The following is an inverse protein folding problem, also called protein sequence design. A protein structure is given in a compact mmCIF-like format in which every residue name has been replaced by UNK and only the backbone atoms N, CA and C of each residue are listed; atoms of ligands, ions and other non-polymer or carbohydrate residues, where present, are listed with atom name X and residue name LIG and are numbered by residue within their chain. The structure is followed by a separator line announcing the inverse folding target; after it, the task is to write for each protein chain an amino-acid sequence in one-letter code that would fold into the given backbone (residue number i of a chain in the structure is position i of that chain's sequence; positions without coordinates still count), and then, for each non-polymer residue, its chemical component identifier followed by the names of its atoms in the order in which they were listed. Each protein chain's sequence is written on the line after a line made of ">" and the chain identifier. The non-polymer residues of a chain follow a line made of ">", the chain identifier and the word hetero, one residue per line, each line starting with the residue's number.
data_IF_203080461110
#
_entry.id   IF_203080461110
#
_cell.length_a   1.000
_cell.length_b   1.000
_cell.length_c   1.000
_cell.angle_alpha   90.00
_cell.angle_beta   90.00
_cell.angle_gamma   90.00
#
_symmetry.space_group_name_H-M   'P 1'
#
loop_
_entity.id
_entity.type
_entity.pdbx_description
1 polymer ?
#
# COMPACT_ATOMS: atom_id res chain seq x y z
N UNK A 1 -0.95 16.58 -15.86
CA UNK A 1 -0.80 16.71 -13.86
C UNK A 1 -0.43 18.48 -13.65
N UNK A 2 -0.59 19.37 -14.40
CA UNK A 2 -0.91 20.55 -14.25
C UNK A 2 -2.66 21.18 -13.68
N UNK A 3 -3.58 20.57 -14.22
CA UNK A 3 -5.14 20.92 -13.68
C UNK A 3 -5.09 20.07 -11.81
N UNK A 4 -4.46 18.90 -12.09
CA UNK A 4 -4.32 18.34 -10.81
C UNK A 4 -3.84 18.79 -9.42
N UNK A 5 -2.41 19.39 -9.98
CA UNK A 5 -1.64 20.33 -8.96
C UNK A 5 -2.32 21.52 -8.60
N UNK A 6 -3.33 21.91 -9.32
CA UNK A 6 -3.89 23.08 -8.91
C UNK A 6 -5.50 23.01 -8.48
N UNK A 7 -5.46 21.35 -8.04
CA UNK A 7 -6.73 21.28 -7.13
C UNK A 7 -8.05 20.79 -7.83
N UNK A 8 -8.03 20.72 -9.19
CA UNK A 8 -8.86 19.85 -10.05
C UNK A 8 -9.42 18.26 -9.51
N UNK A 9 -10.07 18.07 -8.94
CA UNK A 9 -10.51 16.81 -8.40
C UNK A 9 -10.66 15.82 -9.39
N UNK A 10 -11.70 16.14 -10.80
CA UNK A 10 -11.57 15.28 -11.63
C UNK A 10 -9.88 15.03 -12.49
N UNK A 11 -9.03 15.61 -12.67
CA UNK A 11 -7.92 15.62 -12.85
C UNK A 11 -7.16 14.88 -12.04
N UNK A 12 -7.75 14.84 -10.84
CA UNK A 12 -6.69 14.15 -9.76
C UNK A 12 -6.92 12.73 -9.94
N UNK A 13 -8.56 12.63 -10.20
CA UNK A 13 -9.42 11.07 -10.44
C UNK A 13 -8.79 10.51 -11.73
N UNK A 14 -8.62 11.12 -12.55
CA UNK A 14 -8.13 10.52 -13.89
C UNK A 14 -7.00 9.78 -13.85
N UNK A 15 -6.15 10.44 -13.05
CA UNK A 15 -4.47 10.23 -12.83
C UNK A 15 -4.28 9.41 -11.87
N UNK A 16 -5.61 8.71 -11.03
CA UNK A 16 -5.27 7.68 -10.10
C UNK A 16 -6.03 6.03 -10.63
N UNK A 17 -6.84 6.65 -11.90
CA UNK A 17 -7.59 5.71 -12.46
C UNK A 17 -6.28 5.22 -13.49
N UNK A 18 -5.37 5.85 -14.07
CA UNK A 18 -4.22 5.50 -14.73
C UNK A 18 -3.36 4.85 -14.07
N UNK A 19 -2.87 4.85 -13.07
CA UNK A 19 -1.87 4.44 -12.16
C UNK A 19 -2.40 3.31 -11.34
N UNK A 20 -3.39 3.51 -10.52
CA UNK A 20 -4.05 2.24 -9.67
C UNK A 20 -3.78 0.67 -10.34
N UNK A 21 -3.90 0.65 -11.74
CA UNK A 21 -3.74 -1.08 -12.49
C UNK A 21 -2.00 -1.19 -12.28
N UNK A 22 -1.42 0.03 -12.30
CA UNK A 22 0.20 -0.13 -12.61
C UNK A 22 1.10 -0.08 -11.38
N UNK A 23 0.33 0.27 -10.41
CA UNK A 23 0.86 0.18 -8.82
C UNK A 23 0.44 -1.02 -7.89
N UNK A 24 -1.13 -1.43 -9.22
CA UNK A 24 -1.08 -2.83 -7.93
C UNK A 24 -0.53 -3.67 -8.53
N UNK A 25 -0.07 -3.77 -9.70
CA UNK A 25 0.80 -4.82 -10.49
C UNK A 25 2.35 -5.06 -10.01
N UNK A 26 2.57 -3.61 -9.71
CA UNK A 26 4.23 -3.35 -8.95
C UNK A 26 3.77 -3.83 -7.55
N UNK A 27 3.10 -4.09 -6.42
CA UNK A 27 2.87 -4.20 -5.76
C UNK A 27 2.39 -6.14 -5.73
N UNK A 28 1.81 -6.31 -5.96
CA UNK A 28 1.69 -7.98 -6.34
C UNK A 28 2.92 -8.60 -6.60
N UNK A 29 3.57 -8.11 -7.55
CA UNK A 29 4.75 -9.25 -7.83
C UNK A 29 6.01 -8.33 -6.83
N UNK A 30 6.21 -7.67 -6.01
CA UNK A 30 6.79 -7.82 -4.92
C UNK A 30 6.58 -7.87 -3.27
N UNK A 31 4.88 -8.61 -3.36
CA UNK A 31 4.70 -8.85 -2.17
C UNK A 31 3.98 -10.15 -2.48
N UNK A 32 3.70 -10.81 -3.55
CA UNK A 32 2.70 -11.79 -3.31
C UNK A 32 3.57 -13.06 -3.33
N UNK A 33 4.91 -13.15 -3.37
CA UNK A 33 5.52 -14.52 -2.43
C UNK A 33 5.75 -14.56 -0.73
N UNK A 34 5.43 -13.67 -0.27
CA UNK A 34 5.09 -13.82 1.40
C UNK A 34 4.43 -13.79 1.91
N UNK A 35 3.92 -15.02 1.80
CA UNK A 35 3.08 -15.66 2.83
C UNK A 35 2.62 -15.30 4.50
N UNK A 36 3.71 -14.40 5.06
CA UNK A 36 3.82 -14.33 5.77
C UNK A 36 3.74 -12.67 6.54
N UNK A 37 3.04 -11.65 5.21
CA UNK A 37 3.07 -10.23 5.71
C UNK A 37 1.62 -10.08 6.39
N UNK A 38 1.52 -9.14 7.43
CA UNK A 38 0.11 -9.21 7.98
C UNK A 38 -0.34 -7.90 6.68
N UNK A 39 0.54 -7.13 5.81
CA UNK A 39 -0.33 -5.76 5.57
C UNK A 39 -0.08 -6.57 3.58
N UNK A 40 -1.73 -6.64 3.51
CA UNK A 40 -1.72 -6.49 1.84
C UNK A 40 -1.37 -6.27 0.79
N UNK A 41 -1.33 -6.74 -0.33
CA UNK A 41 -0.97 -5.94 -1.71
C UNK A 41 -1.65 -4.45 -1.66
N UNK A 42 -3.30 -5.21 -1.77
CA UNK A 42 -4.42 -3.64 -1.73
C UNK A 42 -3.96 -2.83 -0.79
N UNK A 43 -3.42 -3.25 0.79
CA UNK A 43 -3.12 -1.91 1.47
C UNK A 43 -2.09 -0.97 1.06
N UNK A 44 -0.96 -1.80 0.82
CA UNK A 44 -0.23 -0.75 0.15
C UNK A 44 -0.55 0.11 -1.18
N UNK A 45 -1.08 -0.82 -1.90
CA UNK A 45 -1.70 0.20 -2.58
C UNK A 45 -2.31 1.54 -2.56
N UNK A 46 -3.35 1.20 -1.41
CA UNK A 46 -3.89 2.42 -1.09
C UNK A 46 -3.21 3.35 -0.16
N UNK A 47 -2.11 3.08 0.37
CA UNK A 47 -1.09 4.03 1.16
C UNK A 47 -0.46 4.81 -0.21
N UNK A 48 0.03 4.05 -1.41
CA UNK A 48 0.71 4.52 -2.86
C UNK A 48 -0.45 5.79 -3.25
N UNK A 49 -1.45 5.65 -3.25
CA UNK A 49 -2.59 6.50 -3.97
C UNK A 49 -2.67 7.88 -2.98
N UNK A 50 -3.26 7.24 -1.87
CA UNK A 50 -3.42 8.64 -1.10
C UNK A 50 -1.37 9.03 -0.53
N UNK A 51 -0.59 8.83 -0.74
CA UNK A 51 0.44 9.77 -0.46
C UNK A 51 0.68 10.03 -2.38
N UNK A 52 0.33 9.88 -3.20
CA UNK A 52 -0.05 10.10 -4.51
C UNK A 52 -0.71 11.50 -4.16
N UNK A 53 -1.99 11.45 -4.27
CA UNK A 53 -2.73 12.39 -3.85
C UNK A 53 -2.40 13.84 -3.25
N UNK A 54 -1.72 13.55 -1.88
CA UNK A 54 -0.67 14.31 -0.97
C UNK A 54 0.38 15.14 -1.56
N UNK A 55 0.89 14.64 -2.59
CA UNK A 55 2.25 14.78 -3.58
C UNK A 55 1.44 15.28 -5.13
N UNK A 56 0.80 14.99 -5.62
CA UNK A 56 0.47 16.11 -6.81
C UNK A 56 0.61 17.44 -6.43
N UNK A 57 0.17 17.96 -5.98
CA UNK A 57 0.24 19.78 -5.70
C UNK A 57 1.59 20.21 -5.23
N UNK A 58 2.19 19.50 -5.14
CA UNK A 58 4.19 19.52 -4.51
C UNK A 58 4.91 19.11 -5.53
N UNK A 59 4.39 18.20 -6.81
CA UNK A 59 5.31 17.60 -7.80
C UNK A 59 6.06 18.71 -8.36
N UNK A 60 7.54 18.77 -8.83
CA UNK A 60 7.88 19.54 -9.56
C UNK A 60 8.53 18.70 -11.13
N UNK A 61 8.29 18.97 -12.11
CA UNK A 61 8.99 17.93 -12.90
C UNK A 61 10.83 18.51 -12.50
N UNK A 62 11.36 17.42 -12.34
CA UNK A 62 13.13 17.41 -12.26
C UNK A 62 13.67 16.75 -13.34
N UNK A 63 12.43 16.49 -14.33
CA UNK A 63 13.44 15.75 -15.53
C UNK A 63 13.08 14.17 -15.61
N UNK A 64 11.83 13.59 -14.68
CA UNK A 64 11.64 12.45 -14.62
C UNK A 64 10.06 12.71 -14.77
N UNK A 65 9.27 11.86 -15.01
CA UNK A 65 8.52 11.51 -15.52
C UNK A 65 7.27 11.12 -14.23
N UNK A 66 6.21 11.93 -14.06
CA UNK A 66 5.13 11.74 -12.93
C UNK A 66 5.42 9.79 -12.96
N UNK A 67 5.24 9.19 -13.59
CA UNK A 67 5.01 8.01 -13.38
C UNK A 67 6.38 7.26 -12.97
N UNK A 68 7.51 7.92 -13.00
CA UNK A 68 8.70 7.81 -12.38
C UNK A 68 8.49 7.74 -10.80
N UNK A 69 7.94 8.98 -10.76
CA UNK A 69 7.94 9.19 -9.32
C UNK A 69 6.84 8.88 -8.24
N UNK A 70 5.42 8.56 -9.26
CA UNK A 70 4.89 7.48 -8.29
C UNK A 70 5.47 6.10 -7.80
N UNK A 71 6.19 5.39 -8.87
CA UNK A 71 6.79 4.60 -8.52
C UNK A 71 8.48 4.39 -7.20
N UNK A 72 8.96 5.72 -7.10
CA UNK A 72 9.24 6.16 -5.84
C UNK A 72 8.68 5.90 -4.53
N UNK A 73 7.29 6.63 -4.99
CA UNK A 73 6.18 6.48 -3.61
C UNK A 73 6.07 5.09 -3.11
N UNK A 74 5.88 3.78 -4.28
CA UNK A 74 5.58 2.75 -4.34
C UNK A 74 6.67 1.85 -3.85
N UNK A 75 7.94 2.10 -3.94
CA UNK A 75 8.85 1.62 -3.75
C UNK A 75 9.31 1.64 -2.57
N UNK A 76 9.20 2.47 -1.55
CA UNK A 76 8.83 3.28 -0.06
C UNK A 76 8.20 2.67 0.08
N UNK A 77 7.07 2.93 0.09
CA UNK A 77 5.64 1.89 0.71
C UNK A 77 6.20 0.69 0.76
N UNK A 78 6.34 -0.12 0.03
CA UNK A 78 6.59 -1.85 -0.01
C UNK A 78 7.80 -2.12 0.59
N UNK A 79 8.76 -1.47 0.76
CA UNK A 79 10.10 -1.56 1.81
C UNK A 79 9.63 -1.12 3.20
N UNK A 80 8.97 0.17 3.26
CA UNK A 80 8.18 0.06 4.73
C UNK A 80 7.04 -1.43 5.01
N UNK A 81 6.76 -1.88 4.30
CA UNK A 81 5.27 -2.63 4.64
C UNK A 81 6.37 -4.10 4.99
N UNK A 82 7.40 -4.18 4.07
CA UNK A 82 8.60 -5.65 4.81
C UNK A 82 9.38 -5.32 6.22
N UNK A 83 9.37 -4.06 6.31
CA UNK A 83 10.09 -3.31 7.83
C UNK A 83 8.97 -4.07 8.86
N UNK A 84 7.63 -3.38 8.64
CA UNK A 84 6.44 -3.75 9.32
C UNK A 84 6.45 -5.45 9.98
N UNK A 85 6.73 -5.93 8.68
CA UNK A 85 6.27 -7.21 9.19
C UNK A 85 7.53 -8.03 9.81
N UNK A 86 8.98 -7.56 9.64
CA UNK A 86 9.91 -8.22 10.38
C UNK A 86 9.91 -7.38 12.11
N UNK A 87 9.54 -6.69 12.52
CA UNK A 87 8.98 -6.15 13.32
C UNK A 87 7.95 -6.69 14.23
N UNK A 88 7.22 -7.37 13.66
CA UNK A 88 5.73 -7.74 14.32
C UNK A 88 5.64 -9.30 13.64
N UNK A 89 6.50 -10.17 13.76
CA UNK A 89 5.99 -11.88 13.36
C UNK A 89 4.94 -11.54 14.18
N UNK A 90 3.49 -11.62 13.21
CA UNK A 90 2.19 -12.83 13.96
C UNK A 90 2.96 -13.90 13.50
N UNK A 91 3.02 -14.68 15.08
CA UNK A 91 2.98 -15.76 15.81
C UNK A 91 1.53 -16.16 15.64
N UNK A 92 0.75 -17.04 15.43
CA UNK A 92 -0.53 -17.39 15.43
C UNK A 92 -0.08 -18.31 16.82
N UNK A 93 -0.55 -17.65 17.76
CA UNK A 93 -0.48 -18.47 19.19
C UNK A 93 -1.91 -19.11 18.96
N UNK A 94 -2.04 -20.77 18.94
CA UNK A 94 -2.92 -21.46 19.05
C UNK A 94 -3.50 -21.46 20.64
N UNK A 95 -4.03 -20.02 20.67
CA UNK A 95 -5.13 -20.46 21.97
C UNK A 95 -6.00 -20.69 21.61
N UNK A 96 -6.07 -22.24 21.53
CA UNK A 96 -7.48 -23.14 21.74
C UNK A 96 -8.12 -22.68 22.78
N UNK A 97 -9.64 -22.10 22.54
CA UNK A 97 -10.36 -21.72 23.92
C UNK A 97 -10.39 -22.91 24.57
N UNK A 98 -9.86 -23.11 25.86
CA UNK A 98 -10.20 -24.31 26.78
C UNK A 98 -11.83 -24.05 27.22
N UNK A 99 -12.93 -25.16 26.28
CA UNK A 99 -14.05 -25.63 26.70
C UNK A 99 -14.09 -25.76 27.61
N UNK A 100 -14.90 -25.10 28.93
CA UNK A 100 -15.16 -25.37 30.16
C UNK A 100 -15.93 -26.64 29.97
N UNK A 101 -15.26 -27.58 30.44
CA UNK A 101 -16.10 -29.20 30.71
C UNK A 101 -17.04 -28.83 31.86
N UNK A 102 -18.26 -29.54 31.28
CA UNK A 102 -19.60 -29.54 31.78
C UNK A 102 -19.25 -30.36 33.25
N UNK A 103 -19.94 -29.43 34.09
CA UNK A 103 -19.52 -29.61 35.92
C UNK A 103 -20.71 -30.97 35.74
N UNK A 104 -20.60 -32.61 36.12
CA UNK A 104 -21.17 -33.04 36.32
C UNK A 104 -20.90 -33.53 37.98
N UNK A 105 -21.65 -33.59 38.91
CA UNK A 105 -21.40 -34.30 40.19
C UNK A 105 -22.04 -33.14 41.18
#
# INVERSE_FOLDING_TARGET
>A
IGPAASGDGRAVTDILRLIHPLVHRYCRSRLGNTAHLQVTADDVVQEILLATVHAIPRYRDQGKSFLAFVYGIAANKVADAFRRSQTHPAYPTDEVPETASQAAG
#
